data_IF_754664041593
#
_entry.id   IF_754664041593
#
_cell.length_a   1.000
_cell.length_b   1.000
_cell.length_c   1.000
_cell.angle_alpha   90.00
_cell.angle_beta   90.00
_cell.angle_gamma   90.00
#
_symmetry.space_group_name_H-M   'P 1'
#
loop_
_entity.id
_entity.type
_entity.pdbx_description
1 polymer ?
#
# COMPACT_ATOMS: atom_id res chain seq x y z
N UNK A 1 -26.71 19.26 5.83
CA UNK A 1 -25.30 19.25 4.35
C UNK A 1 -25.57 19.72 3.23
N UNK A 2 -24.95 20.77 2.51
CA UNK A 2 -25.10 21.38 1.00
C UNK A 2 -26.10 20.71 0.13
N UNK A 3 -24.82 19.43 0.05
CA UNK A 3 -25.27 18.33 -1.19
C UNK A 3 -26.56 17.91 -1.05
N UNK A 4 -26.45 17.47 0.14
CA UNK A 4 -28.25 16.41 0.36
C UNK A 4 -29.17 17.77 0.24
N UNK A 5 -29.18 18.20 0.88
CA UNK A 5 -30.28 19.93 0.41
C UNK A 5 -30.47 20.16 -0.96
N UNK A 6 -29.54 20.06 -1.54
CA UNK A 6 -29.38 20.17 -2.85
C UNK A 6 -30.14 18.90 -3.91
N UNK A 7 -30.25 18.27 -3.22
CA UNK A 7 -30.61 16.88 -4.02
C UNK A 7 -28.96 16.16 -4.65
N UNK A 8 -27.77 16.52 -4.64
CA UNK A 8 -26.78 16.57 -5.41
C UNK A 8 -26.14 15.22 -4.56
N UNK A 9 -26.39 14.04 -5.60
CA UNK A 9 -25.64 12.72 -4.86
C UNK A 9 -24.28 13.28 -4.74
N UNK A 10 -23.44 12.13 -3.79
CA UNK A 10 -21.87 12.25 -2.94
C UNK A 10 -21.36 11.23 -3.10
N UNK A 11 -20.41 11.17 -3.68
CA UNK A 11 -19.26 9.58 -3.21
C UNK A 11 -18.12 10.08 -2.68
N UNK A 12 -17.98 9.37 -1.65
CA UNK A 12 -16.34 9.41 -0.97
C UNK A 12 -15.82 8.44 -0.97
N UNK A 13 -14.31 8.81 -1.56
CA UNK A 13 -13.54 7.93 -2.43
C UNK A 13 -12.69 7.48 -0.92
N UNK A 14 -12.33 6.67 -0.80
CA UNK A 14 -11.31 5.52 0.13
C UNK A 14 -9.92 6.31 0.20
N UNK A 15 -9.35 7.17 1.15
CA UNK A 15 -8.15 7.56 1.51
C UNK A 15 -6.47 6.73 1.48
N UNK A 16 -7.17 5.59 2.18
CA UNK A 16 -6.44 4.86 2.54
C UNK A 16 -6.43 3.34 3.24
N UNK A 17 -5.52 2.43 3.69
CA UNK A 17 -6.59 1.21 4.16
C UNK A 17 -6.94 1.62 5.21
N UNK A 18 -8.55 1.05 6.02
CA UNK A 18 -8.78 1.31 7.14
C UNK A 18 -8.29 1.04 8.27
N UNK A 19 -7.34 1.77 9.06
CA UNK A 19 -6.67 1.66 10.15
C UNK A 19 -7.35 1.68 11.96
N UNK A 20 -8.72 2.39 11.43
CA UNK A 20 -9.62 2.24 12.43
C UNK A 20 -10.57 2.69 12.05
N UNK A 21 -12.42 3.11 12.60
CA UNK A 21 -13.32 3.34 12.26
C UNK A 21 -13.02 5.13 12.02
N UNK A 22 -12.03 5.87 12.92
CA UNK A 22 -11.77 7.22 12.89
C UNK A 22 -11.10 7.83 11.81
N UNK A 23 -12.03 8.55 10.60
CA UNK A 23 -12.04 9.16 9.39
C UNK A 23 -12.28 8.43 8.72
N UNK A 24 -13.05 7.23 8.65
CA UNK A 24 -14.34 6.73 7.80
C UNK A 24 -15.71 6.98 8.12
N UNK A 25 -15.88 6.61 9.71
CA UNK A 25 -17.49 7.00 10.34
C UNK A 25 -17.84 8.13 10.95
N UNK A 26 -18.32 9.33 11.14
CA UNK A 26 -19.93 8.37 10.27
C UNK A 26 -19.20 8.34 8.60
N UNK A 27 -20.40 7.72 7.96
CA UNK A 27 -20.54 7.67 6.63
C UNK A 27 -21.58 9.54 6.35
N UNK A 28 -21.13 9.93 5.87
CA UNK A 28 -21.63 11.38 5.38
C UNK A 28 -22.16 11.56 3.79
N UNK A 29 -21.32 10.69 3.10
CA UNK A 29 -21.96 10.79 2.07
C UNK A 29 -22.85 9.53 1.69
N UNK A 30 -23.26 9.75 0.34
CA UNK A 30 -24.49 8.74 -0.22
C UNK A 30 -24.11 7.53 -0.51
N UNK A 31 -22.78 7.83 -1.31
CA UNK A 31 -22.00 6.11 -1.53
C UNK A 31 -20.85 6.14 -1.01
N UNK A 32 -19.78 4.93 -0.53
CA UNK A 32 -18.42 5.33 0.14
C UNK A 32 -17.86 4.19 -1.41
N UNK A 33 -16.66 5.21 -2.03
CA UNK A 33 -16.00 4.17 -3.03
C UNK A 33 -15.02 3.52 -2.59
N UNK A 34 -14.75 2.04 -2.46
CA UNK A 34 -14.05 1.31 -1.50
C UNK A 34 -13.02 0.54 -2.57
N UNK A 35 -11.59 0.36 -1.88
CA UNK A 35 -10.99 -0.35 -2.82
C UNK A 35 -11.41 -1.70 -2.97
N UNK A 36 -11.88 -2.73 -2.24
CA UNK A 36 -12.43 -4.23 -2.12
C UNK A 36 -13.23 -4.43 -1.73
N UNK A 37 -13.02 -5.89 -1.22
CA UNK A 37 -14.21 -6.88 -0.37
C UNK A 37 -13.98 -6.78 1.19
N UNK A 38 -12.60 -6.12 1.44
CA UNK A 38 -12.60 -6.18 2.98
C UNK A 38 -13.19 -4.76 3.46
N UNK A 39 -12.89 -3.86 2.84
CA UNK A 39 -13.64 -2.58 3.06
C UNK A 39 -15.44 -2.75 3.34
N UNK A 40 -15.40 -3.17 2.03
CA UNK A 40 -17.28 -3.39 2.03
C UNK A 40 -17.60 -4.02 2.95
N UNK A 41 -16.92 -5.24 3.51
CA UNK A 41 -17.19 -6.07 4.58
C UNK A 41 -17.30 -5.34 6.06
N UNK A 42 -16.02 -4.52 5.57
CA UNK A 42 -16.30 -3.82 7.17
C UNK A 42 -17.09 -2.84 7.33
N UNK A 43 -17.48 -1.85 6.54
CA UNK A 43 -18.68 -1.07 6.43
C UNK A 43 -19.48 -1.63 6.89
N UNK A 44 -20.12 -2.99 6.34
CA UNK A 44 -21.42 -3.43 6.80
C UNK A 44 -21.24 -4.01 8.31
N UNK A 45 -20.09 -4.47 8.51
CA UNK A 45 -19.77 -5.29 9.86
C UNK A 45 -20.70 -3.67 11.24
N UNK A 46 -20.12 -2.46 10.26
CA UNK A 46 -20.12 -1.17 11.38
C UNK A 46 -21.48 -0.49 11.50
N UNK A 47 -21.98 -0.92 10.41
CA UNK A 47 -23.70 -0.81 10.36
C UNK A 47 -24.44 -0.02 8.79
N UNK A 48 -23.36 0.11 7.96
CA UNK A 48 -24.00 0.82 6.39
C UNK A 48 -24.00 0.29 5.33
N UNK A 49 -25.20 0.35 5.25
CA UNK A 49 -25.98 -0.15 4.02
C UNK A 49 -25.02 -0.70 2.75
N UNK A 50 -25.34 -2.21 2.44
CA UNK A 50 -24.34 -2.57 1.11
C UNK A 50 -25.04 -1.51 0.23
N UNK A 51 -25.93 -0.63 -0.16
CA UNK A 51 -26.15 -0.27 -1.28
C UNK A 51 -25.62 1.31 -1.00
N UNK A 52 -24.96 1.77 -0.13
CA UNK A 52 -23.92 3.09 0.22
C UNK A 52 -22.60 2.60 0.07
N UNK A 53 -22.43 1.46 -0.07
CA UNK A 53 -21.01 1.20 -0.60
C UNK A 53 -20.41 0.54 -2.00
N UNK A 54 -19.73 0.81 -2.49
CA UNK A 54 -19.63 0.74 -4.12
C UNK A 54 -17.97 0.49 -4.06
N UNK A 55 -17.00 -1.00 -4.77
CA UNK A 55 -16.20 -1.31 -4.77
C UNK A 55 -15.86 -0.97 -5.96
N UNK A 56 -14.70 0.31 -6.26
CA UNK A 56 -14.49 0.72 -7.02
C UNK A 56 -13.32 1.16 -7.46
N UNK A 57 -12.45 0.55 -6.17
CA UNK A 57 -10.91 1.19 -6.50
C UNK A 57 -10.65 2.26 -6.23
N UNK A 58 -9.50 2.80 -6.28
CA UNK A 58 -9.00 4.05 -6.90
C UNK A 58 -8.64 4.73 -7.58
N UNK A 59 -9.33 5.45 -8.45
CA UNK A 59 -8.06 5.99 -9.64
C UNK A 59 -6.55 6.34 -9.42
N UNK A 60 -6.40 6.77 -8.12
CA UNK A 60 -5.12 6.93 -8.17
C UNK A 60 -4.09 5.63 -7.90
N UNK A 61 -4.56 4.31 -8.06
CA UNK A 61 -3.82 3.37 -8.27
C UNK A 61 -3.78 2.72 -9.75
N UNK A 62 -4.82 3.02 -10.71
CA UNK A 62 -4.51 2.97 -11.90
C UNK A 62 -3.46 3.32 -12.49
N UNK A 63 -2.59 4.68 -12.03
CA UNK A 63 -0.85 5.08 -12.27
C UNK A 63 -0.08 3.66 -12.00
N UNK A 64 -0.61 2.68 -10.94
CA UNK A 64 0.76 1.12 -10.99
C UNK A 64 0.55 0.66 -11.93
N UNK A 65 -0.57 0.60 -13.06
CA UNK A 65 -0.38 -0.17 -14.38
C UNK A 65 0.26 0.17 -15.15
N UNK A 66 0.76 1.89 -15.04
CA UNK A 66 1.35 2.33 -15.94
C UNK A 66 3.17 2.62 -15.74
N UNK A 67 3.91 2.36 -16.75
CA UNK A 67 5.36 1.89 -16.60
C UNK A 67 5.64 3.15 -15.74
N UNK A 68 6.87 3.12 -15.25
CA UNK A 68 7.92 3.93 -14.00
C UNK A 68 7.80 5.43 -15.17
N UNK A 69 7.58 6.30 -14.62
CA UNK A 69 7.93 7.71 -14.90
C UNK A 69 9.52 8.19 -15.16
N UNK A 70 10.09 7.63 -14.58
CA UNK A 70 11.89 7.21 -14.75
C UNK A 70 12.39 6.45 -15.05
N UNK A 71 12.93 5.97 -15.51
CA UNK A 71 14.13 5.03 -16.44
C UNK A 71 14.71 3.91 -15.33
N UNK A 72 15.05 2.64 -15.16
CA UNK A 72 16.12 2.28 -14.00
C UNK A 72 17.42 2.69 -13.99
N UNK A 73 18.27 2.91 -15.15
CA UNK A 73 19.43 3.58 -15.31
C UNK A 73 19.38 5.37 -14.78
N UNK A 74 18.47 6.03 -14.70
CA UNK A 74 18.43 7.31 -14.21
C UNK A 74 17.60 7.05 -12.72
N UNK A 75 17.12 6.08 -12.48
CA UNK A 75 17.14 5.74 -10.59
C UNK A 75 18.60 5.28 -10.02
N UNK A 76 18.93 4.48 -10.95
CA UNK A 76 20.28 3.71 -10.45
C UNK A 76 21.71 5.31 -10.40
N UNK A 77 21.82 6.26 -11.63
CA UNK A 77 22.64 7.31 -11.71
C UNK A 77 22.19 8.26 -10.08
N UNK A 78 20.87 8.40 -9.98
CA UNK A 78 20.55 9.17 -9.09
C UNK A 78 20.62 9.04 -7.86
N UNK A 79 20.37 7.72 -7.37
CA UNK A 79 20.43 7.13 -6.04
C UNK A 79 22.22 6.51 -5.85
N UNK A 80 22.73 6.44 -7.36
CA UNK A 80 24.50 5.90 -7.03
C UNK A 80 24.07 3.96 -6.49
N UNK A 81 22.83 3.55 -6.95
CA UNK A 81 22.68 2.37 -5.85
C UNK A 81 23.53 1.19 -7.52
N UNK A 82 23.91 0.24 -6.70
CA UNK A 82 24.84 -0.89 -7.89
C UNK A 82 23.56 -1.87 -8.63
N UNK A 83 23.77 -1.52 -9.61
CA UNK A 83 22.80 -1.89 -10.89
C UNK A 83 22.59 -3.78 -10.55
N UNK A 84 24.23 -4.45 -10.26
CA UNK A 84 23.97 -5.99 -9.91
C UNK A 84 23.48 -6.29 -8.66
N UNK A 85 23.55 -5.82 -7.89
CA UNK A 85 22.17 -6.03 -6.76
C UNK A 85 21.03 -6.06 -6.70
N UNK A 86 20.46 -6.67 -5.63
CA UNK A 86 18.88 -7.04 -5.94
C UNK A 86 18.48 -5.28 -4.96
N UNK A 87 17.22 -4.44 -5.23
CA UNK A 87 17.01 -3.87 -4.67
C UNK A 87 15.39 -4.10 -3.77
N UNK A 88 15.49 -3.32 -2.57
CA UNK A 88 14.67 -3.00 -1.35
C UNK A 88 14.27 -2.33 -1.30
N UNK A 89 12.72 -1.95 -1.14
CA UNK A 89 12.24 -0.22 -1.06
C UNK A 89 11.90 -0.57 0.60
N UNK A 90 12.06 0.27 1.51
CA UNK A 90 11.58 -0.09 2.72
C UNK A 90 11.46 1.06 2.96
N UNK A 91 9.49 1.20 3.07
CA UNK A 91 8.92 2.28 3.84
C UNK A 91 9.05 2.66 5.12
N UNK A 92 9.10 3.74 5.37
CA UNK A 92 8.87 4.26 7.04
C UNK A 92 8.00 5.29 7.24
N UNK A 93 7.80 5.45 8.52
CA UNK A 93 6.98 7.01 8.92
C UNK A 93 7.52 7.55 9.80
N UNK A 94 8.19 8.31 9.59
CA UNK A 94 9.22 9.44 10.93
C UNK A 94 10.11 8.44 11.58
N UNK A 95 9.72 9.14 12.92
CA UNK A 95 10.75 8.11 13.43
C UNK A 95 9.71 6.41 14.53
N UNK A 96 8.67 6.67 13.65
CA UNK A 96 8.18 5.58 14.32
C UNK A 96 8.48 4.36 14.43
N UNK A 97 8.99 3.71 15.55
CA UNK A 97 9.35 2.24 15.57
C UNK A 97 11.32 2.15 14.97
N UNK A 98 11.75 3.41 15.17
CA UNK A 98 13.06 3.30 14.48
C UNK A 98 14.04 2.24 14.71
N UNK A 99 13.80 1.70 16.18
CA UNK A 99 14.81 0.61 16.65
C UNK A 99 14.25 -0.53 16.21
N UNK A 100 12.89 -0.35 15.69
CA UNK A 100 12.78 -1.81 14.71
C UNK A 100 13.14 -2.19 13.33
N UNK A 101 13.20 -0.66 12.81
CA UNK A 101 13.35 -0.55 11.48
C UNK A 101 14.80 -0.64 11.16
N UNK A 102 15.71 -0.07 12.27
CA UNK A 102 16.86 -0.20 12.43
C UNK A 102 17.26 -1.41 12.50
N UNK A 103 16.82 -2.45 13.27
CA UNK A 103 17.10 -4.08 13.93
C UNK A 103 16.82 -4.96 12.48
N UNK A 104 15.49 -4.14 11.31
CA UNK A 104 15.47 -4.68 9.94
C UNK A 104 16.83 -4.22 9.25
N UNK A 105 16.93 -3.43 9.08
CA UNK A 105 17.77 -3.05 7.83
C UNK A 105 18.84 -3.49 8.46
N UNK A 106 19.73 -3.71 9.38
CA UNK A 106 21.08 -4.14 10.31
C UNK A 106 20.72 -5.57 9.35
N UNK A 107 19.89 -6.23 9.74
CA UNK A 107 19.84 -7.67 9.32
C UNK A 107 18.94 -8.20 8.29
N UNK A 108 18.77 -7.52 7.23
CA UNK A 108 18.81 -7.08 5.95
C UNK A 108 20.58 -7.50 4.98
N UNK A 109 21.32 -6.67 5.72
CA UNK A 109 22.52 -6.70 5.36
C UNK A 109 23.40 -8.21 5.61
N UNK A 110 22.74 -8.69 6.57
CA UNK A 110 23.42 -10.19 6.99
C UNK A 110 23.00 -11.13 6.06
N UNK A 111 21.72 -11.18 5.45
CA UNK A 111 20.81 -12.18 4.74
C UNK A 111 21.24 -12.00 2.87
N UNK A 112 21.91 -10.80 2.89
CA UNK A 112 22.60 -10.67 1.52
C UNK A 112 23.06 -9.05 1.17
N UNK A 113 24.00 -8.91 -0.48
CA UNK A 113 24.21 -7.98 -0.64
C UNK A 113 22.81 -7.13 -1.28
N UNK A 114 22.42 -5.71 -1.00
CA UNK A 114 21.09 -5.29 -1.11
C UNK A 114 21.67 -4.28 -1.69
N UNK A 115 20.31 -3.56 -2.29
CA UNK A 115 20.63 -1.72 -2.16
C UNK A 115 19.23 -1.73 -1.53
N UNK A 116 19.46 -1.25 -0.81
CA UNK A 116 18.41 -0.75 0.65
C UNK A 116 17.76 0.41 0.09
N UNK A 117 16.45 0.91 -0.20
CA UNK A 117 16.18 2.09 -0.80
C UNK A 117 15.11 2.77 1.17
N UNK A 118 15.22 3.19 0.99
CA UNK A 118 14.56 4.22 2.48
C UNK A 118 13.63 4.86 1.40
N UNK A 119 12.10 5.31 1.59
CA UNK A 119 11.06 6.37 1.72
C UNK A 119 10.36 6.38 2.54
N UNK A 120 10.47 7.72 2.92
CA UNK A 120 9.72 7.88 4.44
C UNK A 120 8.09 8.71 3.85
N UNK A 121 7.17 8.18 4.46
CA UNK A 121 5.67 8.77 4.06
C UNK A 121 5.07 10.43 4.23
N UNK A 122 5.86 10.85 5.08
CA UNK A 122 5.80 12.59 5.33
C UNK A 122 7.05 13.08 5.33
N UNK A 123 7.66 13.07 4.22
CA UNK A 123 8.53 13.06 2.88
C UNK A 123 8.97 15.01 3.68
N UNK A 124 10.13 15.20 4.28
CA UNK A 124 9.73 16.76 4.80
C UNK A 124 11.37 17.34 4.28
N UNK A 125 11.63 16.67 3.22
CA UNK A 125 13.33 17.27 2.56
C UNK A 125 14.38 16.96 3.00
N UNK A 126 14.52 16.10 3.65
CA UNK A 126 15.82 15.43 4.33
C UNK A 126 15.51 13.93 4.50
N UNK A 127 16.59 13.34 4.20
CA UNK A 127 17.00 11.87 4.31
C UNK A 127 16.35 11.44 5.62
N UNK A 128 15.96 10.41 5.92
CA UNK A 128 15.48 9.72 7.13
C UNK A 128 16.83 9.28 7.85
N UNK A 129 16.90 9.02 8.99
CA UNK A 129 18.28 8.59 9.74
C UNK A 129 18.81 7.46 9.64
N UNK A 130 18.17 6.30 8.98
CA UNK A 130 18.03 4.85 8.49
C UNK A 130 19.31 4.83 7.81
N UNK A 131 19.44 6.20 6.78
CA UNK A 131 20.09 6.12 5.70
C UNK A 131 21.59 5.97 5.89
N UNK A 132 22.13 7.15 7.22
CA UNK A 132 23.14 6.85 7.75
C UNK A 132 24.23 5.30 8.16
N UNK A 133 22.85 4.68 8.53
CA UNK A 133 23.45 3.10 8.84
C UNK A 133 24.30 2.65 8.14
N UNK A 134 24.32 3.04 7.05
CA UNK A 134 25.77 1.86 6.00
C UNK A 134 25.53 2.69 4.71
N UNK A 135 26.61 2.67 3.63
CA UNK A 135 26.29 3.31 2.36
C UNK A 135 26.01 2.31 1.42
N UNK A 136 25.53 1.11 1.75
CA UNK A 136 24.33 0.99 0.90
C UNK A 136 22.79 0.77 1.34
N UNK A 137 22.26 2.01 2.09
CA UNK A 137 21.25 2.40 2.33
C UNK A 137 20.74 3.56 1.94
N UNK A 138 20.35 3.85 1.11
CA UNK A 138 19.82 5.11 -0.05
C UNK A 138 18.72 5.76 0.30
N UNK A 139 18.68 7.31 0.10
CA UNK A 139 17.18 7.79 0.43
C UNK A 139 16.75 7.88 -0.98
N UNK A 140 15.11 7.29 -1.26
CA UNK A 140 14.31 7.81 -2.40
C UNK A 140 13.70 9.46 -1.97
N UNK A 141 13.97 9.83 -1.06
CA UNK A 141 13.45 11.68 -0.34
C UNK A 141 12.77 12.09 -1.74
N UNK A 142 13.69 12.72 -2.98
CA UNK A 142 12.94 13.35 -3.77
C UNK A 142 12.62 12.69 -4.92
N UNK A 143 12.47 11.24 -4.96
CA UNK A 143 12.00 10.40 -6.06
C UNK A 143 10.21 9.99 -5.99
N UNK A 144 9.62 9.94 -6.83
CA UNK A 144 7.91 9.69 -6.51
C UNK A 144 8.01 8.35 -6.25
N UNK A 145 7.17 8.29 -5.26
CA UNK A 145 7.22 6.79 -4.53
C UNK A 145 6.51 5.67 -6.14
N UNK A 146 5.72 5.29 -6.94
CA UNK A 146 5.91 4.49 -7.96
C UNK A 146 6.92 4.08 -8.67
N UNK A 147 7.91 5.22 -9.27
CA UNK A 147 8.79 4.85 -9.97
C UNK A 147 9.71 4.15 -9.05
N UNK A 148 10.04 4.13 -7.64
CA UNK A 148 10.78 3.52 -6.67
C UNK A 148 10.35 2.15 -6.62
N UNK A 149 8.82 1.98 -6.56
CA UNK A 149 8.15 0.57 -6.53
C UNK A 149 8.30 -0.32 -7.80
N UNK A 150 8.46 0.46 -9.06
CA UNK A 150 8.59 -0.15 -9.97
C UNK A 150 9.72 -0.61 -10.39
N UNK A 151 11.11 0.11 -9.61
CA UNK A 151 12.33 -0.71 -9.83
C UNK A 151 12.93 -1.43 -8.78
N UNK A 152 11.59 -1.24 -7.66
CA UNK A 152 12.10 -2.24 -6.57
C UNK A 152 12.33 -4.08 -6.68
N UNK A 153 12.85 -4.78 -6.28
CA UNK A 153 12.76 -6.30 -6.06
C UNK A 153 12.09 -6.81 -5.34
N UNK A 154 12.12 -6.26 -4.06
CA UNK A 154 10.91 -6.34 -2.77
C UNK A 154 10.83 -5.08 -1.90
N UNK A 155 9.43 -5.00 -1.33
CA UNK A 155 8.76 -4.05 -0.81
C UNK A 155 8.54 -4.17 0.84
N UNK A 156 8.95 -3.33 1.74
CA UNK A 156 8.96 -3.88 2.58
C UNK A 156 8.31 -2.68 3.64
N UNK A 157 7.01 -2.87 3.92
CA UNK A 157 6.28 -2.05 4.70
C UNK A 157 6.14 -2.19 6.46
N UNK A 158 4.78 -1.02 7.19
CA UNK A 158 4.41 -1.52 8.12
C UNK A 158 2.83 -1.42 7.83
N UNK A 159 2.03 -1.63 8.31
CA UNK A 159 0.86 -1.73 7.98
C UNK A 159 0.19 -0.06 7.39
N UNK A 160 0.34 0.03 6.29
CA UNK A 160 0.31 1.08 5.14
C UNK A 160 -0.32 0.36 3.92
N UNK A 161 -0.99 1.53 3.29
CA UNK A 161 -1.78 1.47 1.63
C UNK A 161 -0.50 1.01 0.82
N UNK A 162 0.69 2.05 0.88
CA UNK A 162 1.63 1.58 0.23
C UNK A 162 1.71 -0.20 -0.08
N UNK A 163 1.99 -0.82 1.14
CA UNK A 163 2.02 -2.22 0.87
C UNK A 163 0.62 -2.92 -0.14
N UNK A 164 -0.34 -2.29 -0.63
CA UNK A 164 -1.37 -2.51 -1.70
C UNK A 164 -1.05 -2.18 -2.48
N UNK A 165 -0.40 -1.15 -2.67
CA UNK A 165 -0.42 -0.55 -3.92
C UNK A 165 1.33 -0.95 -4.35
N UNK A 166 2.71 -1.47 -3.82
CA UNK A 166 3.48 -2.42 -4.03
C UNK A 166 2.42 -3.77 -4.91
N UNK A 167 1.63 -4.47 -4.22
CA UNK A 167 1.35 -5.47 -4.77
C UNK A 167 0.21 -5.00 -5.66
N UNK A 168 -0.43 -4.08 -5.79
CA UNK A 168 -0.84 -3.97 -7.50
C UNK A 168 -0.04 -3.67 -8.54
N UNK A 169 1.11 -3.25 -8.43
CA UNK A 169 2.38 -2.84 -8.81
C UNK A 169 3.07 -4.44 -9.12
N UNK A 170 2.52 -5.55 -9.00
CA UNK A 170 2.92 -6.69 -9.07
C UNK A 170 4.48 -7.20 -8.21
N UNK A 171 4.53 -5.95 -7.19
CA UNK A 171 5.82 -6.40 -6.09
C UNK A 171 5.61 -7.31 -4.92
N UNK A 172 6.61 -7.81 -4.87
CA UNK A 172 6.27 -8.69 -3.50
C UNK A 172 6.63 -8.00 -1.97
N UNK A 173 4.92 -8.47 -1.36
CA UNK A 173 5.65 -7.33 -0.07
C UNK A 173 5.63 -8.38 1.19
N UNK A 174 6.43 -7.41 1.98
CA UNK A 174 6.75 -8.44 3.30
C UNK A 174 6.38 -7.02 4.88
N UNK A 175 5.72 -7.43 5.66
CA UNK A 175 4.84 -6.34 6.49
C UNK A 175 5.81 -6.58 7.79
N UNK A 176 6.34 -5.84 8.44
CA UNK A 176 6.94 -5.76 9.82
C UNK A 176 5.79 -5.10 10.51
N UNK A 177 4.84 -6.26 10.63
CA UNK A 177 3.20 -6.10 11.74
C UNK A 177 3.81 -5.08 12.63
N UNK A 178 3.87 -3.99 13.20
CA UNK A 178 4.06 -3.28 14.87
C UNK A 178 2.03 -2.74 15.13
N UNK A 179 1.75 -3.63 16.03
CA UNK A 179 0.78 -3.54 16.32
C UNK A 179 0.54 -1.63 16.78
N UNK A 180 -0.37 -1.53 15.82
CA UNK A 180 -0.85 -0.14 16.34
C UNK A 180 -2.23 -0.58 16.63
N UNK A 181 -2.73 0.29 17.86
CA UNK A 181 -3.91 0.21 19.15
C UNK A 181 -5.09 0.22 17.72
N UNK A 182 -4.98 0.26 16.95
CA UNK A 182 -6.65 0.01 16.06
C UNK A 182 -6.71 -0.74 14.65
N UNK A 183 -5.50 -1.76 14.53
CA UNK A 183 -5.60 -2.93 13.51
C UNK A 183 -7.24 -3.36 13.82
N UNK A 184 -7.27 -3.28 12.36
CA UNK A 184 -9.02 -3.73 11.47
C UNK A 184 -8.64 -5.16 11.28
N UNK A 185 -7.54 -5.82 11.13
CA UNK A 185 -7.22 -7.45 10.49
C UNK A 185 -7.13 -7.20 8.79
N UNK A 186 -6.43 -5.87 8.36
CA UNK A 186 -6.71 -5.34 6.99
C UNK A 186 -5.49 -6.70 6.07
N UNK A 187 -4.47 -7.33 6.92
CA UNK A 187 -3.26 -7.65 6.55
C UNK A 187 -3.22 -9.34 7.18
N UNK A 188 -4.32 -9.73 7.79
CA UNK A 188 -4.78 -11.07 7.88
C UNK A 188 -4.49 -12.45 7.29
N UNK A 189 -4.81 -12.13 5.81
CA UNK A 189 -5.08 -12.80 4.77
C UNK A 189 -3.01 -13.33 4.14
N UNK A 190 -2.82 -11.97 4.78
CA UNK A 190 -1.51 -12.22 4.32
C UNK A 190 -0.01 -12.41 5.31
N UNK A 191 -0.65 -13.08 6.25
CA UNK A 191 -0.04 -14.21 7.06
C UNK A 191 1.75 -14.74 7.18
N UNK A 192 1.80 -15.61 5.92
CA UNK A 192 2.84 -16.00 5.81
C UNK A 192 3.95 -14.66 5.46
N UNK A 193 3.61 -13.76 5.08
CA UNK A 193 4.21 -12.56 4.99
C UNK A 193 4.77 -11.42 5.95
N UNK A 194 3.77 -11.42 6.69
CA UNK A 194 3.60 -10.58 8.11
C UNK A 194 3.87 -10.90 9.47
N UNK A 195 5.11 -10.24 9.99
CA UNK A 195 5.63 -10.51 11.23
C UNK A 195 5.73 -9.45 12.15
N UNK A 196 5.41 -9.35 12.98
CA UNK A 196 6.29 -8.30 13.99
C UNK A 196 7.86 -8.30 14.64
N UNK A 197 8.13 -9.70 14.28
CA UNK A 197 10.03 -8.95 14.67
C UNK A 197 10.38 -9.11 13.33
N UNK A 198 11.29 -8.07 13.55
CA UNK A 198 12.17 -7.72 12.28
C UNK A 198 13.63 -8.66 12.05
N UNK A 199 14.19 -9.52 12.49
CA UNK A 199 14.79 -10.53 12.28
C UNK A 199 13.96 -11.35 11.88
N UNK A 200 13.30 -12.02 12.03
CA UNK A 200 12.32 -13.08 10.74
C UNK A 200 11.22 -12.18 9.52
N UNK A 201 11.02 -10.89 10.15
CA UNK A 201 11.05 -10.42 8.57
C UNK A 201 12.56 -9.85 7.22
N UNK A 202 13.57 -9.84 7.77
CA UNK A 202 14.63 -9.97 7.05
C UNK A 202 14.78 -11.58 6.45
N UNK A 203 14.73 -12.77 7.16
CA UNK A 203 15.15 -14.00 7.07
C UNK A 203 13.66 -14.04 5.55
N UNK A 204 12.62 -13.95 5.99
CA UNK A 204 11.68 -14.25 4.95
C UNK A 204 12.03 -13.25 3.40
N UNK A 205 12.47 -12.15 3.74
CA UNK A 205 13.21 -11.57 3.10
C UNK A 205 14.04 -12.23 2.14
N UNK A 206 15.39 -12.74 2.87
CA UNK A 206 16.63 -13.43 2.28
C UNK A 206 16.14 -14.88 1.53
N UNK A 207 15.51 -15.53 2.46
CA UNK A 207 14.75 -16.48 2.00
C UNK A 207 14.18 -16.08 0.64
N UNK A 208 13.09 -15.36 0.15
CA UNK A 208 12.69 -15.25 -1.10
C UNK A 208 13.80 -14.73 -2.30
N UNK A 209 15.10 -14.18 -2.08
CA UNK A 209 15.39 -14.40 -3.28
C UNK A 209 16.53 -15.66 -3.39
N UNK A 210 16.43 -16.90 -2.57
CA UNK A 210 17.33 -17.64 -2.42
C UNK A 210 16.61 -19.25 -2.78
N UNK A 211 14.78 -19.49 -2.46
CA UNK A 211 14.06 -20.13 -2.41
C UNK A 211 13.14 -20.08 -3.48
N UNK A 212 12.93 -21.00 -4.39
CA UNK A 212 12.36 -20.68 -5.58
C UNK A 212 10.65 -21.28 -5.21
N UNK A 213 10.69 -22.43 -4.71
CA UNK A 213 9.21 -22.81 -3.90
C UNK A 213 8.85 -21.71 -2.92
N UNK A 214 9.79 -20.40 -2.12
CA UNK A 214 9.12 -19.60 -1.41
C UNK A 214 8.67 -18.33 -2.00
N UNK A 215 9.14 -18.16 -3.39
CA UNK A 215 8.81 -16.89 -4.13
C UNK A 215 7.82 -17.12 -4.75
N UNK A 216 7.61 -18.93 -5.00
CA UNK A 216 6.11 -18.97 -6.03
C UNK A 216 4.57 -18.81 -4.43
N UNK A 217 5.32 -19.25 -3.38
CA UNK A 217 3.98 -19.04 -2.42
C UNK A 217 4.07 -17.53 -2.03
N UNK A 218 4.80 -16.96 -2.41
CA UNK A 218 4.56 -15.47 -2.31
C UNK A 218 3.40 -14.62 -3.38
N UNK A 219 4.21 -15.18 -4.03
CA UNK A 219 2.97 -15.07 -5.13
C UNK A 219 1.51 -15.72 -5.22
N UNK A 220 1.23 -16.85 -4.77
CA UNK A 220 -0.12 -17.00 -4.36
C UNK A 220 -0.79 -16.58 -3.29
N UNK A 221 -0.17 -16.34 -2.55
CA UNK A 221 -0.42 -15.40 -0.58
C UNK A 221 -1.00 -14.32 -1.34
N UNK A 222 -0.07 -13.34 -2.46
CA UNK A 222 -0.20 -11.90 -2.40
C UNK A 222 -1.33 -11.89 -3.90
N UNK A 223 -1.71 -12.69 -4.34
CA UNK A 223 -2.65 -13.14 -5.57
C UNK A 223 -4.19 -13.34 -4.68
N UNK A 224 -3.94 -13.83 -3.71
CA UNK A 224 -5.02 -14.18 -3.21
C UNK A 224 -5.75 -13.53 -2.04
N UNK A 225 -4.78 -12.67 -1.75
CA UNK A 225 -4.80 -11.15 -1.54
C UNK A 225 -5.36 -10.25 -2.25
N UNK A 226 -4.96 -10.24 -3.41
CA UNK A 226 -5.41 -9.03 -4.18
C UNK A 226 -6.41 -9.44 -4.56
N UNK A 227 -6.94 -10.70 -4.89
CA UNK A 227 -8.25 -11.38 -5.30
C UNK A 227 -9.48 -10.64 -3.95
N UNK A 228 -8.76 -10.40 -3.07
CA UNK A 228 -9.99 -9.91 -2.13
C UNK A 228 -9.94 -8.57 -1.73
N UNK A 229 -8.64 -7.90 -1.42
CA UNK A 229 -8.56 -6.62 -1.34
C UNK A 229 -8.40 -5.61 -2.27
N UNK A 230 -8.45 -6.04 -3.46
CA UNK A 230 -8.52 -5.15 -4.77
C UNK A 230 -8.89 -5.82 -6.32
N UNK A 231 -10.12 -6.25 -6.50
CA UNK A 231 -10.70 -7.70 -6.95
C UNK A 231 -11.33 -6.76 -8.25
N UNK A 232 -9.72 -5.76 -9.14
CA UNK A 232 -10.72 -5.01 -10.23
C UNK A 232 -10.30 -5.87 -11.43
N UNK A 233 -10.98 -6.14 -12.09
CA UNK A 233 -11.10 -6.25 -13.66
C UNK A 233 -10.85 -4.77 -14.61
N UNK A 234 -11.26 -3.73 -14.11
CA UNK A 234 -10.77 -2.74 -15.27
C UNK A 234 -10.18 -1.30 -14.62
N UNK A 235 -9.92 -0.35 -14.89
CA UNK A 235 -9.56 0.57 -14.30
C UNK A 235 -10.50 1.01 -13.53
N UNK A 236 -9.96 1.81 -12.29
CA UNK A 236 -10.69 2.54 -11.44
C UNK A 236 -11.76 3.71 -11.73
N UNK A 237 -10.79 4.32 -12.01
CA UNK A 237 -11.40 5.88 -13.23
C UNK A 237 -12.68 5.39 -13.97
N UNK A 238 -12.70 4.28 -14.70
CA UNK A 238 -13.59 4.06 -15.76
C UNK A 238 -15.07 3.46 -14.71
N UNK A 239 -14.77 2.80 -13.30
CA UNK A 239 -15.81 2.60 -12.66
C UNK A 239 -16.32 3.91 -12.12
N UNK A 240 -15.19 4.44 -11.57
CA UNK A 240 -15.90 5.85 -11.10
C UNK A 240 -16.95 6.76 -11.92
N UNK A 241 -16.42 6.71 -13.11
CA UNK A 241 -17.73 7.31 -14.12
C UNK A 241 -18.48 6.69 -14.72
N UNK A 242 -18.29 5.28 -14.07
CA UNK A 242 -20.05 4.71 -14.11
C UNK A 242 -20.95 4.89 -13.04
N UNK A 243 -20.72 4.72 -12.02
CA UNK A 243 -21.04 5.39 -10.63
C UNK A 243 -21.72 6.68 -10.57
N UNK A 244 -20.79 7.71 -11.00
CA UNK A 244 -21.43 9.03 -11.03
C UNK A 244 -22.33 9.09 -12.21
N UNK A 245 -22.23 8.65 -13.43
CA UNK A 245 -23.40 8.49 -14.26
C UNK A 245 -24.70 8.07 -14.07
N UNK A 246 -24.75 6.61 -12.83
CA UNK A 246 -25.83 6.07 -12.80
C UNK A 246 -26.53 6.80 -11.48
N UNK A 247 -25.69 7.60 -9.89
CA UNK A 247 -26.25 8.36 -9.60
C UNK A 247 -26.95 9.76 -10.03
N UNK A 248 -25.99 10.38 -11.05
CA UNK A 248 -26.88 11.26 -11.75
C UNK A 248 -27.90 11.23 -12.57
N UNK A 249 -28.71 9.72 -13.19
CA UNK A 249 -29.42 9.35 -13.31
C UNK A 249 -31.12 8.97 -12.38
N UNK A 250 -30.56 8.96 -11.46
CA UNK A 250 -31.62 8.30 -10.34
C UNK A 250 -31.92 9.44 -9.57
N UNK A 251 -31.36 10.96 -9.61
CA UNK A 251 -31.64 11.61 -8.56
C UNK A 251 -31.14 11.50 -6.97
N UNK A 252 -30.82 12.59 -6.41
CA UNK A 252 -30.19 12.18 -4.82
C UNK A 252 -30.86 11.20 -4.00
N UNK A 253 -30.00 10.26 -3.26
CA UNK A 253 -30.93 9.48 -2.29
C UNK A 253 -31.62 10.59 -1.13
N UNK A 254 -33.11 10.42 -1.38
CA UNK A 254 -33.59 11.31 -0.62
C UNK A 254 -33.02 10.82 0.66
N UNK A 255 -32.83 11.90 2.15
CA UNK A 255 -32.57 11.60 3.35
C UNK A 255 -34.29 11.46 4.08
N UNK A 256 -33.85 10.37 4.68
CA UNK A 256 -34.90 9.98 5.70
C UNK A 256 -34.51 10.60 7.08
#
# INVERSE_FOLDING_TARGET
>A
MVAAEAGIPTVCMQHGIIGDEIGYMPQIADVEGVYGHFESEWFQKVGVKKTAVEIIGHPRFDNLFRRSSLMKSELVNQLKINPGKKTILVIVREDKQVDKWKTLVQNLSKEGNYNIIIKDFLYRGTPHPLTKLSPHIYSSAAIPLYDVIHHSDVVLTYLSTVGLEAMIADKPVFVLSTTFPTYTGYFDRLVPLVDPRPMKVARMVGKYFSDDRWKQQVKETRQAFLNHAYPTAKPSGTRLMELLRRLSKQGGIPFE
#
